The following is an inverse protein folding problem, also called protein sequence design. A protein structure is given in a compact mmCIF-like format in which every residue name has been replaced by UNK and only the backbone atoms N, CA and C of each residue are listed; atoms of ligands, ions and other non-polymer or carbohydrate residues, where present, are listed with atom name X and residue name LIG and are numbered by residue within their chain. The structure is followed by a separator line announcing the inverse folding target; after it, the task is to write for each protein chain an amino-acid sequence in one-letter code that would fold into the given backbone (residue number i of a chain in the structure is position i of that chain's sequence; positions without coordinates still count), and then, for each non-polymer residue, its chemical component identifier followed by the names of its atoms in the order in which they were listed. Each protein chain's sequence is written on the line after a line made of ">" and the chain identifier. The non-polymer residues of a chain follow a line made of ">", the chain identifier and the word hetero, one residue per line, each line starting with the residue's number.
data_IF_206421409988
#
_entry.id   IF_206421409988
#
_cell.length_a   1.000
_cell.length_b   1.000
_cell.length_c   1.000
_cell.angle_alpha   90.00
_cell.angle_beta   90.00
_cell.angle_gamma   90.00
#
_symmetry.space_group_name_H-M   'P 1'
#
loop_
_entity.id
_entity.type
_entity.pdbx_description
1 polymer ?
#
# COMPACT_ATOMS: atom_id res chain seq x y z
N UNK A 1 -7.51 -1.65 0.48
CA UNK A 1 -8.90 -1.39 -0.69
C UNK A 1 -10.12 -2.15 -0.79
N UNK A 2 -10.83 -2.96 -0.26
CA UNK A 2 -11.36 -4.35 -0.60
C UNK A 2 -12.53 -4.23 -1.23
N UNK A 3 -13.47 -3.01 -0.87
CA UNK A 3 -14.77 -2.63 -0.99
C UNK A 3 -15.19 -1.73 -2.44
N UNK A 4 -14.16 -1.91 -3.43
CA UNK A 4 -14.01 -0.83 -5.11
C UNK A 4 -14.31 0.44 -4.54
N UNK A 5 -14.87 0.80 -3.43
CA UNK A 5 -14.88 2.31 -3.58
C UNK A 5 -13.90 3.33 -3.78
N UNK A 6 -14.41 4.43 -4.78
CA UNK A 6 -13.25 5.26 -5.05
C UNK A 6 -12.62 6.07 -3.99
N UNK A 7 -11.70 6.01 -4.15
CA UNK A 7 -10.74 6.60 -2.47
C UNK A 7 -10.29 8.28 -3.61
N UNK A 8 -10.31 9.32 -2.90
CA UNK A 8 -9.47 10.40 -3.27
C UNK A 8 -8.78 10.33 -2.24
N UNK A 9 -7.56 10.87 -2.45
CA UNK A 9 -6.69 11.22 -1.43
C UNK A 9 -6.19 12.93 -2.05
N UNK A 10 -6.46 14.03 -1.15
CA UNK A 10 -6.19 14.61 -1.54
C UNK A 10 -4.92 15.12 -0.52
N UNK A 11 -3.92 15.68 -0.91
CA UNK A 11 -2.64 15.81 -0.31
C UNK A 11 -2.15 17.14 -0.11
N UNK A 12 -1.71 17.69 1.30
CA UNK A 12 -0.69 18.72 1.46
C UNK A 12 0.59 18.56 1.73
N UNK A 13 1.49 18.79 0.33
CA UNK A 13 2.95 18.89 0.62
C UNK A 13 3.29 20.32 0.16
N UNK A 14 4.48 20.20 1.47
CA UNK A 14 5.53 21.17 2.09
C UNK A 14 6.97 20.57 1.68
N UNK A 15 7.58 21.52 1.50
CA UNK A 15 9.05 21.18 1.19
C UNK A 15 9.62 22.09 2.66
N UNK A 16 10.16 21.06 3.44
CA UNK A 16 10.81 22.02 4.70
C UNK A 16 12.71 21.78 4.44
N UNK A 17 13.20 23.12 4.18
CA UNK A 17 14.58 23.49 4.17
C UNK A 17 15.46 22.71 5.13
N UNK A 18 16.58 22.30 5.09
CA UNK A 18 17.31 21.93 5.53
C UNK A 18 17.78 22.44 6.81
N UNK A 19 17.82 23.97 6.47
CA UNK A 19 18.41 25.15 7.45
C UNK A 19 17.88 25.38 8.38
N UNK A 20 16.58 24.95 8.27
CA UNK A 20 15.41 25.53 9.38
C UNK A 20 15.25 24.07 10.82
N UNK A 21 15.95 23.17 9.99
CA UNK A 21 15.83 22.06 11.13
C UNK A 21 17.21 22.38 11.71
N UNK A 22 16.67 22.05 13.55
CA UNK A 22 17.98 22.47 14.11
C UNK A 22 18.59 20.95 14.53
N UNK A 23 20.11 21.18 14.65
CA UNK A 23 20.94 19.98 14.63
C UNK A 23 20.77 19.54 16.28
N UNK A 24 20.48 20.39 17.34
CA UNK A 24 20.53 20.28 18.71
C UNK A 24 19.50 19.32 19.12
N UNK A 25 19.90 18.76 20.28
CA UNK A 25 19.24 17.72 20.57
C UNK A 25 17.25 18.08 21.30
N UNK A 26 17.70 19.65 22.07
CA UNK A 26 16.54 19.94 22.54
C UNK A 26 15.78 20.52 21.84
N UNK A 27 16.47 22.17 20.74
CA UNK A 27 16.09 22.24 20.07
C UNK A 27 15.41 21.48 18.81
N UNK A 28 15.68 20.27 18.38
CA UNK A 28 14.92 19.24 17.63
C UNK A 28 13.61 18.59 18.37
N UNK A 29 13.91 18.55 19.30
CA UNK A 29 12.27 18.18 20.23
C UNK A 29 11.32 19.08 20.22
N UNK A 30 11.62 20.45 20.41
CA UNK A 30 10.60 21.51 20.36
C UNK A 30 10.15 21.67 18.69
N UNK A 31 10.80 21.69 17.90
CA UNK A 31 10.75 21.53 16.65
C UNK A 31 10.12 20.62 15.92
N UNK A 32 9.65 19.37 16.24
CA UNK A 32 9.06 18.40 16.26
C UNK A 32 8.06 18.76 16.49
N UNK A 33 7.66 19.01 18.00
CA UNK A 33 6.48 19.80 18.78
C UNK A 33 5.58 20.05 18.34
N UNK A 34 6.44 21.61 17.33
CA UNK A 34 5.71 22.50 16.84
C UNK A 34 5.19 22.10 15.21
N UNK A 35 5.97 21.12 14.75
CA UNK A 35 5.90 20.52 13.25
C UNK A 35 4.24 19.45 13.43
N UNK A 36 4.22 18.66 14.65
CA UNK A 36 2.98 17.74 15.13
C UNK A 36 1.60 18.56 15.38
N UNK A 37 1.82 19.86 15.95
CA UNK A 37 1.07 20.62 16.21
C UNK A 37 0.30 21.37 14.61
N UNK A 38 1.24 21.93 13.97
CA UNK A 38 1.30 22.15 13.05
C UNK A 38 0.23 20.91 11.62
N UNK A 39 0.45 19.82 12.02
CA UNK A 39 0.10 18.51 11.12
C UNK A 39 -1.11 18.54 11.94
N UNK A 40 -1.54 18.73 13.44
CA UNK A 40 -2.86 18.34 13.87
C UNK A 40 -3.91 19.46 13.22
N UNK A 41 -3.63 20.23 13.33
CA UNK A 41 -4.42 21.81 12.98
C UNK A 41 -4.79 22.06 11.39
N UNK A 42 -3.85 21.23 10.47
CA UNK A 42 -4.31 21.36 8.85
C UNK A 42 -5.00 19.86 8.99
N UNK A 43 -4.67 18.83 9.64
CA UNK A 43 -5.72 17.97 9.39
C UNK A 43 -7.25 18.47 10.25
N UNK A 44 -7.50 18.91 11.55
CA UNK A 44 -8.68 19.63 11.75
C UNK A 44 -9.69 20.59 10.78
N UNK A 45 -8.97 21.43 10.50
CA UNK A 45 -9.31 22.09 8.80
C UNK A 45 -9.57 21.96 7.97
N UNK A 46 -9.13 20.65 7.57
CA UNK A 46 -9.81 19.74 6.79
C UNK A 46 -10.50 18.63 6.93
N UNK A 47 -10.88 18.30 8.38
CA UNK A 47 -12.19 17.67 8.83
C UNK A 47 -13.42 19.02 9.20
N UNK A 48 -13.30 20.25 9.15
CA UNK A 48 -14.11 20.67 9.10
C UNK A 48 -14.52 21.47 8.13
N UNK A 49 -13.67 21.71 7.17
CA UNK A 49 -13.88 22.52 6.02
C UNK A 49 -14.07 21.71 4.34
N UNK A 50 -13.36 20.85 4.74
CA UNK A 50 -13.07 20.45 3.38
C UNK A 50 -11.43 20.68 2.73
N UNK A 51 -11.12 21.85 3.50
CA UNK A 51 -9.99 22.68 2.53
C UNK A 51 -8.91 22.72 3.64
N UNK A 52 -7.32 22.45 3.50
CA UNK A 52 -6.64 22.42 4.66
C UNK A 52 -6.18 24.02 4.54
N UNK A 53 -6.17 24.73 4.08
CA UNK A 53 -5.45 26.38 5.21
C UNK A 53 -6.57 27.42 4.92
N UNK A 54 -8.05 26.95 5.69
CA UNK A 54 -9.27 27.75 5.45
C UNK A 54 -8.94 27.94 6.71
N UNK A 55 -8.82 27.55 7.99
CA UNK A 55 -8.78 27.80 9.18
C UNK A 55 -7.69 28.21 9.61
N UNK A 56 -6.90 28.33 9.16
CA UNK A 56 -5.11 28.08 9.65
C UNK A 56 -4.41 28.89 9.03
N UNK A 57 -3.72 29.56 9.50
CA UNK A 57 -2.23 30.73 8.90
C UNK A 57 -1.57 30.05 8.29
N UNK A 58 -1.82 28.99 7.39
CA UNK A 58 -0.55 28.18 7.07
C UNK A 58 -0.21 28.64 5.77
N UNK A 59 0.66 28.35 4.72
CA UNK A 59 0.85 28.99 3.64
C UNK A 59 -0.03 28.15 2.85
N UNK A 60 -1.04 28.27 2.01
CA UNK A 60 -1.39 28.03 0.74
C UNK A 60 -0.50 27.86 -0.28
N UNK A 61 -0.84 26.30 -1.42
CA UNK A 61 0.01 25.86 -2.21
C UNK A 61 -1.10 25.63 -3.78
N UNK A 62 -0.72 26.47 -4.25
CA UNK A 62 -1.33 25.95 -5.89
C UNK A 62 -2.02 24.42 -5.88
N UNK A 63 -3.40 24.08 -5.56
CA UNK A 63 -3.44 22.90 -5.96
C UNK A 63 -3.51 21.99 -7.39
N UNK A 64 -2.40 20.89 -7.26
CA UNK A 64 -1.71 20.25 -8.66
C UNK A 64 -2.66 18.98 -8.34
N UNK A 65 -2.95 18.91 -9.73
CA UNK A 65 -3.99 17.70 -10.15
C UNK A 65 -3.05 16.45 -10.62
N UNK A 66 -2.80 15.26 -9.67
CA UNK A 66 -1.72 14.52 -10.79
C UNK A 66 -2.77 13.19 -11.81
N UNK A 67 -1.87 13.76 -13.17
CA UNK A 67 -2.81 13.55 -13.92
C UNK A 67 -2.75 11.50 -14.12
N UNK A 68 -3.90 10.91 -14.09
CA UNK A 68 -4.01 9.28 -14.75
C UNK A 68 -3.00 8.45 -15.79
N UNK A 69 -1.91 8.07 -14.81
CA UNK A 69 -0.81 7.39 -15.57
C UNK A 69 -1.36 6.31 -16.19
N UNK A 70 -1.64 6.09 -18.14
CA UNK A 70 -2.30 4.86 -18.41
C UNK A 70 -1.18 4.07 -18.58
N UNK A 71 0.25 4.30 -18.74
CA UNK A 71 1.37 3.61 -19.02
C UNK A 71 0.84 2.38 -17.70
N UNK A 72 0.63 2.21 -17.08
CA UNK A 72 0.88 1.23 -15.74
C UNK A 72 0.21 0.00 -15.98
N UNK A 73 -1.40 0.33 -16.88
CA UNK A 73 -2.47 -0.25 -16.99
C UNK A 73 -2.13 -1.10 -18.57
N UNK A 74 -1.20 -0.52 -19.59
CA UNK A 74 -0.79 -0.49 -20.62
C UNK A 74 0.60 -2.23 -20.72
N UNK A 75 1.37 -1.57 -19.52
CA UNK A 75 2.24 -2.60 -18.75
C UNK A 75 1.62 -3.80 -18.62
N UNK A 76 1.03 -3.58 -17.61
CA UNK A 76 0.51 -5.01 -16.69
C UNK A 76 -0.39 -5.83 -17.82
N UNK A 77 -1.20 -5.37 -18.67
CA UNK A 77 -2.36 -6.12 -19.78
C UNK A 77 -0.70 -6.60 -21.05
N UNK A 78 -0.17 -6.28 -21.03
CA UNK A 78 1.11 -6.74 -21.72
C UNK A 78 1.82 -7.36 -21.42
N UNK A 79 1.99 -7.50 -19.82
CA UNK A 79 3.00 -8.81 -19.32
C UNK A 79 2.12 -9.79 -19.34
N UNK A 80 0.91 -9.48 -18.92
CA UNK A 80 -0.52 -10.44 -18.49
C UNK A 80 -1.06 -11.28 -19.93
N UNK A 81 -1.16 -10.78 -21.05
CA UNK A 81 -1.09 -11.75 -22.21
C UNK A 81 0.32 -11.94 -22.91
N UNK A 82 1.02 -11.80 -22.39
CA UNK A 82 2.16 -12.28 -22.91
C UNK A 82 2.24 -13.81 -22.21
N UNK A 83 2.24 -13.24 -20.62
CA UNK A 83 2.70 -14.80 -19.74
C UNK A 83 1.49 -15.74 -20.04
N UNK A 84 -0.07 -15.17 -20.32
CA UNK A 84 -1.11 -16.38 -20.62
C UNK A 84 -1.10 -16.95 -22.04
N UNK A 85 -0.27 -15.92 -23.01
CA UNK A 85 0.01 -16.76 -24.44
C UNK A 85 0.95 -17.93 -24.33
N UNK A 86 2.22 -17.85 -23.23
CA UNK A 86 3.04 -18.88 -23.05
C UNK A 86 2.49 -20.04 -22.21
N UNK A 87 1.18 -19.65 -21.17
CA UNK A 87 1.03 -20.85 -20.77
C UNK A 87 -0.25 -21.62 -21.19
N UNK A 88 -0.76 -20.91 -22.04
CA UNK A 88 -1.78 -21.58 -23.08
C UNK A 88 -0.73 -22.31 -24.46
N UNK A 89 -0.11 -22.16 -24.75
CA UNK A 89 1.25 -22.78 -25.64
C UNK A 89 1.16 -23.66 -24.72
N UNK A 90 1.70 -23.88 -23.99
CA UNK A 90 2.38 -24.67 -23.15
C UNK A 90 1.08 -26.08 -22.90
N UNK A 91 0.06 -25.20 -22.24
CA UNK A 91 -1.36 -26.32 -21.99
C UNK A 91 -1.34 -26.81 -23.48
N UNK A 92 -1.57 -26.42 -24.65
CA UNK A 92 -1.87 -26.79 -26.12
C UNK A 92 -0.73 -27.86 -26.38
N UNK A 93 0.64 -27.92 -26.42
CA UNK A 93 1.41 -28.59 -26.43
C UNK A 93 1.46 -29.78 -25.22
N UNK A 94 0.96 -29.48 -24.57
CA UNK A 94 0.47 -30.80 -23.36
C UNK A 94 -0.79 -32.09 -24.00
N UNK A 95 -1.41 -31.19 -24.07
CA UNK A 95 -2.70 -31.89 -25.10
C UNK A 95 -2.47 -32.58 -26.11
N UNK A 96 -1.90 -32.04 -26.68
CA UNK A 96 -1.82 -33.25 -28.35
C UNK A 96 -0.08 -33.87 -28.06
N UNK A 97 0.61 -33.82 -27.68
CA UNK A 97 2.00 -34.58 -27.43
C UNK A 97 1.84 -35.70 -26.75
N UNK A 98 0.84 -36.08 -26.21
CA UNK A 98 0.58 -37.60 -25.64
C UNK A 98 1.28 -37.70 -25.19
N UNK A 99 2.35 -37.57 -24.16
CA UNK A 99 3.93 -37.51 -23.67
C UNK A 99 3.50 -37.99 -21.87
N UNK A 100 3.60 -39.32 -21.82
CA UNK A 100 3.43 -39.16 -20.20
C UNK A 100 4.59 -38.39 -19.13
N UNK A 101 5.54 -38.57 -19.88
CA UNK A 101 7.30 -37.62 -19.34
C UNK A 101 6.84 -36.08 -18.93
N UNK A 102 6.17 -35.27 -20.75
CA UNK A 102 5.69 -33.73 -20.22
C UNK A 102 4.21 -33.84 -18.91
N UNK A 103 3.02 -34.94 -19.03
CA UNK A 103 2.08 -34.55 -18.24
C UNK A 103 3.07 -34.45 -16.97
N UNK A 104 3.82 -35.53 -16.06
CA UNK A 104 4.34 -36.31 -14.89
C UNK A 104 5.11 -34.86 -14.46
N UNK A 105 6.03 -33.95 -15.62
CA UNK A 105 7.01 -32.81 -15.23
C UNK A 105 5.87 -32.15 -15.14
N UNK A 106 4.86 -31.62 -16.02
CA UNK A 106 3.79 -30.50 -15.69
C UNK A 106 3.08 -30.54 -14.12
N UNK A 107 2.45 -32.05 -13.93
CA UNK A 107 2.21 -32.08 -12.50
C UNK A 107 3.07 -31.97 -11.54
N UNK A 108 4.44 -32.38 -11.48
CA UNK A 108 5.86 -31.64 -10.84
C UNK A 108 5.49 -30.02 -10.70
N UNK A 109 5.50 -29.74 -11.26
CA UNK A 109 5.44 -27.85 -11.67
C UNK A 109 4.68 -27.26 -10.61
N UNK A 110 3.36 -27.89 -10.90
CA UNK A 110 2.30 -27.64 -10.49
C UNK A 110 2.45 -28.11 -8.63
N UNK A 111 2.36 -29.33 -8.57
CA UNK A 111 2.70 -29.84 -7.10
C UNK A 111 3.37 -28.68 -6.57
N UNK A 112 4.65 -28.26 -6.76
CA UNK A 112 5.53 -27.67 -5.92
C UNK A 112 5.40 -26.63 -6.09
N UNK A 113 4.45 -25.29 -7.09
CA UNK A 113 3.50 -24.67 -6.79
C UNK A 113 2.67 -24.47 -5.83
N UNK A 114 1.91 -25.24 -5.85
CA UNK A 114 0.72 -25.82 -4.88
C UNK A 114 1.70 -25.84 -3.38
N UNK A 115 1.90 -26.24 -3.16
CA UNK A 115 3.39 -26.22 -1.74
C UNK A 115 3.60 -25.13 -1.44
N UNK A 116 4.00 -24.59 -2.41
CA UNK A 116 4.80 -23.27 -2.02
C UNK A 116 3.30 -22.19 -1.44
N UNK A 117 2.79 -22.14 -2.55
CA UNK A 117 1.53 -21.52 -2.59
C UNK A 117 1.23 -21.38 -0.95
N UNK A 118 0.95 -22.67 -0.60
CA UNK A 118 0.24 -23.43 0.73
C UNK A 118 0.78 -23.07 1.84
N UNK A 119 2.65 -22.70 2.03
CA UNK A 119 3.19 -21.97 2.96
C UNK A 119 3.58 -20.82 2.58
N UNK A 120 3.40 -19.85 1.82
CA UNK A 120 2.98 -18.45 1.51
C UNK A 120 1.50 -18.21 2.68
N UNK A 121 0.35 -19.28 2.26
CA UNK A 121 -0.37 -18.51 2.52
C UNK A 121 -0.24 -18.73 4.22
N UNK A 122 0.45 -19.68 5.34
CA UNK A 122 0.62 -19.80 6.32
C UNK A 122 1.56 -19.01 6.64
N UNK A 123 2.28 -18.18 6.23
CA UNK A 123 3.33 -17.03 6.49
C UNK A 123 2.25 -15.77 6.58
N UNK A 124 1.42 -15.62 5.40
CA UNK A 124 0.77 -14.20 5.42
C UNK A 124 -0.49 -14.64 6.54
N UNK A 125 -0.88 -15.80 7.09
CA UNK A 125 -1.46 -16.17 8.08
C UNK A 125 -1.00 -14.87 9.11
N UNK A 126 -1.50 -14.22 9.41
CA UNK A 126 -1.13 -12.98 10.77
C UNK A 126 -2.12 -13.76 11.95
N UNK A 127 -0.95 -14.16 12.83
CA UNK A 127 -1.39 -14.81 14.02
C UNK A 127 -1.72 -14.05 14.96
N UNK A 128 -1.49 -12.87 14.81
CA UNK A 128 -1.23 -11.88 15.79
C UNK A 128 -1.70 -10.17 15.15
N UNK A 129 -2.87 -9.91 15.45
CA UNK A 129 -3.16 -8.64 15.55
C UNK A 129 -2.39 -7.36 15.94
N UNK A 130 -1.87 -6.85 15.43
CA UNK A 130 -1.41 -5.59 16.81
C UNK A 130 -2.18 -5.15 17.57
N UNK A 131 -1.91 -5.56 19.14
CA UNK A 131 -3.02 -4.97 20.12
C UNK A 131 -3.02 -3.14 20.27
N UNK A 132 -2.78 -2.62 19.29
CA UNK A 132 -2.69 -1.12 19.13
C UNK A 132 -3.98 -0.74 19.25
N UNK A 133 -4.53 -0.38 21.05
CA UNK A 133 -5.69 0.32 20.76
C UNK A 133 -6.77 -0.72 21.51
N UNK A 134 -5.94 -1.95 22.02
CA UNK A 134 -6.93 -2.75 22.77
C UNK A 134 -6.59 -2.42 24.45
N UNK A 135 -7.58 -1.60 24.16
CA UNK A 135 -7.55 -1.05 25.93
C UNK A 135 -8.01 -2.44 26.67
N UNK A 136 -6.75 -3.07 27.50
CA UNK A 136 -6.70 -4.03 28.43
C UNK A 136 -7.42 -3.16 29.85
N UNK A 137 -9.21 -3.32 29.60
CA UNK A 137 -9.76 -2.82 31.01
C UNK A 137 -10.07 -3.99 31.31
N UNK A 138 -9.30 -5.10 32.22
CA UNK A 138 -9.37 -6.07 32.80
C UNK A 138 -8.35 -5.96 33.91
N UNK A 139 -8.87 -4.71 34.54
CA UNK A 139 -8.47 -4.29 35.95
C UNK A 139 -9.61 -3.49 36.61
N UNK A 140 -10.69 -4.16 36.96
CA UNK A 140 -11.61 -4.30 38.61
C UNK A 140 -12.63 -4.50 38.21
N UNK A 141 -12.82 -5.90 38.50
CA UNK A 141 -14.28 -6.65 38.78
C UNK A 141 -13.67 -7.85 39.66
N UNK A 142 -13.20 -8.27 40.69
CA UNK A 142 -14.25 -8.32 41.77
C UNK A 142 -13.05 -8.09 43.07
#
# INVERSE_FOLDING_TARGET
>A
MLRGRRVKSDLYVRRIPLNEVPNDEEGATNYLHELYRSKDQLLDSYVNTGSFTQENDLPEYPVRRIPRRWYSLFNVIGWASFVLSQILRFYYNLLTSGSLLSISLAVGIAFIAYLGLYKMIGLTKIDKGSGYGSTDNDKKKT
#
